data_IF_161090283349
#
_entry.id   IF_161090283349
#
_cell.length_a   1.000
_cell.length_b   1.000
_cell.length_c   1.000
_cell.angle_alpha   90.00
_cell.angle_beta   90.00
_cell.angle_gamma   90.00
#
_symmetry.space_group_name_H-M   'P 1'
#
loop_
_entity.id
_entity.type
_entity.pdbx_description
1 polymer ?
#
# COMPACT_ATOMS: atom_id res chain seq x y z
N UNK A 1 14.17 -24.77 7.12
CA UNK A 1 13.12 -24.05 7.47
C UNK A 1 12.34 -23.24 6.38
N UNK A 2 11.03 -23.55 5.82
CA UNK A 2 10.16 -22.46 4.63
C UNK A 2 10.38 -21.02 5.32
N UNK A 3 10.61 -20.43 3.90
CA UNK A 3 10.80 -19.37 4.27
C UNK A 3 9.05 -18.69 4.66
N UNK A 4 8.51 -17.75 5.00
CA UNK A 4 7.02 -17.22 4.68
C UNK A 4 7.13 -16.50 3.23
N UNK A 5 5.93 -17.11 2.49
CA UNK A 5 5.32 -16.30 1.12
C UNK A 5 5.44 -14.50 1.57
N UNK A 6 6.17 -14.69 0.20
CA UNK A 6 6.02 -13.00 -0.28
C UNK A 6 5.82 -12.69 -1.91
N UNK A 7 5.72 -11.39 -2.00
CA UNK A 7 5.60 -11.08 -3.69
C UNK A 7 6.34 -9.79 -3.48
N UNK A 8 6.37 -9.33 -5.18
CA UNK A 8 6.97 -7.98 -5.33
C UNK A 8 6.57 -7.87 -7.04
N UNK A 9 5.83 -6.51 -6.61
CA UNK A 9 5.34 -5.98 -7.78
C UNK A 9 5.94 -5.06 -8.17
N UNK A 10 6.22 -4.79 -9.57
CA UNK A 10 6.93 -3.19 -10.30
C UNK A 10 5.40 -2.81 -10.98
N UNK A 11 5.64 -0.96 -10.82
CA UNK A 11 5.06 -0.45 -11.95
C UNK A 11 5.97 0.77 -12.12
N UNK A 12 5.87 1.33 -13.38
CA UNK A 12 6.35 2.61 -13.58
C UNK A 12 4.58 3.37 -13.80
N UNK A 13 5.08 4.53 -12.74
CA UNK A 13 4.45 5.69 -12.30
C UNK A 13 4.48 7.21 -13.55
N UNK A 14 3.41 7.28 -14.04
CA UNK A 14 3.65 8.76 -14.76
C UNK A 14 3.89 10.22 -14.17
N UNK A 15 4.44 10.05 -13.08
CA UNK A 15 4.39 10.99 -11.86
C UNK A 15 5.51 10.78 -11.20
N UNK A 16 5.95 12.22 -10.68
CA UNK A 16 7.73 12.33 -10.10
C UNK A 16 7.85 11.62 -8.92
N UNK A 17 8.84 11.23 -8.66
CA UNK A 17 8.77 10.47 -6.72
C UNK A 17 7.82 11.04 -5.91
N UNK A 18 8.03 12.51 -5.93
CA UNK A 18 7.59 13.37 -4.94
C UNK A 18 6.10 12.75 -5.09
N UNK A 19 5.38 13.35 -6.00
CA UNK A 19 4.18 12.93 -5.97
C UNK A 19 3.34 11.57 -6.14
N UNK A 20 4.38 10.79 -5.95
CA UNK A 20 3.99 9.09 -5.71
C UNK A 20 4.03 8.99 -4.26
N UNK A 21 5.32 9.64 -3.64
CA UNK A 21 5.38 9.50 -1.89
C UNK A 21 4.27 9.96 -1.17
N UNK A 22 3.68 11.04 -2.17
CA UNK A 22 2.48 12.01 -1.67
C UNK A 22 1.15 10.94 -1.15
N UNK A 23 0.88 10.34 -2.51
CA UNK A 23 0.16 9.16 -2.67
C UNK A 23 0.01 8.41 -1.92
N UNK A 24 1.01 7.54 -1.15
CA UNK A 24 1.15 6.88 -0.11
C UNK A 24 1.53 7.08 1.11
N UNK A 25 0.94 8.68 1.41
CA UNK A 25 1.63 9.46 2.99
C UNK A 25 0.43 10.34 3.36
N UNK A 26 -0.09 10.88 2.19
CA UNK A 26 -1.07 12.24 2.78
C UNK A 26 -2.61 11.41 2.54
N UNK A 27 -3.11 11.24 3.73
CA UNK A 27 -4.56 10.99 4.18
C UNK A 27 -5.69 11.19 2.70
N UNK A 28 -5.57 12.64 2.52
CA UNK A 28 -6.41 12.91 1.15
C UNK A 28 -5.90 12.40 -0.20
N UNK A 29 -4.59 11.85 -0.39
CA UNK A 29 -4.21 12.05 -1.67
C UNK A 29 -4.65 9.84 -1.36
N UNK A 30 -4.26 9.03 -0.16
CA UNK A 30 -4.78 8.29 -0.08
C UNK A 30 -6.12 7.87 -0.91
N UNK A 31 -6.79 8.26 -0.25
CA UNK A 31 -8.91 8.62 -0.59
C UNK A 31 -8.95 8.02 -1.92
N UNK A 32 -7.93 8.42 -3.27
CA UNK A 32 -8.19 8.79 -4.35
C UNK A 32 -7.80 7.01 -5.52
N UNK A 33 -7.23 6.80 -4.72
CA UNK A 33 -6.72 5.27 -5.39
C UNK A 33 -7.29 4.05 -4.07
N UNK A 34 -7.07 3.85 -3.08
CA UNK A 34 -7.35 3.02 -2.38
C UNK A 34 -8.75 1.96 -2.17
N UNK A 35 -8.46 0.85 -1.99
CA UNK A 35 -10.17 0.03 -2.50
C UNK A 35 -10.73 0.37 -3.30
N UNK A 36 -11.94 0.18 -3.68
CA UNK A 36 -12.64 0.61 -4.59
C UNK A 36 -12.69 2.21 -4.98
N UNK A 37 -12.65 2.82 -6.29
CA UNK A 37 -12.74 4.07 -5.75
C UNK A 37 -13.88 4.27 -6.98
N UNK A 38 -14.83 3.33 -7.31
CA UNK A 38 -16.48 4.10 -7.83
C UNK A 38 -17.37 3.48 -6.65
N UNK A 39 -16.57 2.50 -5.28
CA UNK A 39 -17.76 2.74 -4.33
C UNK A 39 -18.07 4.14 -3.64
N UNK A 40 -19.31 4.27 -3.12
CA UNK A 40 -19.99 5.46 -3.15
C UNK A 40 -19.56 5.69 -1.88
N UNK A 41 -18.88 5.00 -0.48
CA UNK A 41 -18.27 5.58 0.50
C UNK A 41 -16.58 5.49 0.56
N UNK A 42 -16.24 6.65 1.00
CA UNK A 42 -14.37 6.66 0.50
C UNK A 42 -13.64 6.47 1.50
N UNK A 43 -12.96 5.98 1.40
CA UNK A 43 -11.46 5.38 1.99
C UNK A 43 -11.93 6.84 3.01
N UNK A 44 -11.26 6.27 4.50
CA UNK A 44 -10.75 6.86 5.40
C UNK A 44 -9.58 6.86 6.14
N UNK A 45 -8.17 7.76 5.61
CA UNK A 45 -6.93 7.45 6.14
C UNK A 45 -6.89 8.24 6.91
N UNK A 46 -5.77 7.68 8.07
CA UNK A 46 -5.00 8.70 9.02
C UNK A 46 -3.60 8.16 8.93
N UNK A 47 -2.35 9.22 9.32
CA UNK A 47 -1.03 9.05 8.77
C UNK A 47 -0.41 9.87 10.25
N UNK A 48 0.69 9.34 10.86
CA UNK A 48 1.73 9.41 11.39
C UNK A 48 2.99 9.66 11.00
N UNK A 49 3.60 10.18 10.30
CA UNK A 49 4.53 9.87 9.05
C UNK A 49 5.84 10.01 9.61
N UNK A 50 6.16 9.03 10.40
CA UNK A 50 7.91 9.07 11.38
C UNK A 50 7.57 7.63 11.46
N UNK A 51 8.93 7.18 11.89
CA UNK A 51 9.46 6.14 12.27
C UNK A 51 9.00 5.89 13.66
N UNK A 52 8.13 4.89 13.76
CA UNK A 52 6.99 4.51 15.09
C UNK A 52 5.96 5.24 14.90
N UNK A 53 5.74 5.80 14.11
CA UNK A 53 3.99 6.40 13.86
C UNK A 53 3.16 5.41 13.28
N UNK A 54 1.81 5.64 13.30
CA UNK A 54 1.00 4.57 13.03
C UNK A 54 0.46 4.76 11.79
N UNK A 55 -0.03 4.02 10.73
CA UNK A 55 -1.68 4.49 10.04
C UNK A 55 -2.66 3.78 10.06
N UNK A 56 -3.75 4.25 9.72
CA UNK A 56 -4.79 3.22 9.56
C UNK A 56 -5.57 3.28 8.77
N UNK A 57 -6.57 2.87 7.88
CA UNK A 57 -7.02 3.46 6.46
C UNK A 57 -7.99 2.02 6.35
N UNK A 58 -9.53 2.75 6.50
CA UNK A 58 -10.91 2.17 6.33
C UNK A 58 -10.95 2.08 4.79
N UNK A 59 -11.48 1.03 4.16
CA UNK A 59 -12.29 1.72 2.85
C UNK A 59 -12.95 0.28 2.41
N UNK A 60 -13.54 0.36 1.61
CA UNK A 60 -14.89 -0.70 0.87
C UNK A 60 -14.29 -1.10 -0.47
N UNK A 61 -14.14 -2.35 -0.90
CA UNK A 61 -13.33 -3.32 -1.70
C UNK A 61 -14.37 -3.58 -2.97
N UNK A 62 -13.66 -4.04 -4.05
CA UNK A 62 -14.86 -4.49 -5.03
C UNK A 62 -15.74 -5.67 -4.24
N UNK A 63 -15.75 -6.09 -3.09
CA UNK A 63 -16.50 -6.71 -2.62
C UNK A 63 -17.95 -6.31 -1.93
N UNK A 64 -17.66 -5.09 -2.02
CA UNK A 64 -18.73 -4.09 -1.12
C UNK A 64 -18.60 -4.48 0.25
N UNK A 65 -17.60 -4.70 0.65
CA UNK A 65 -17.32 -5.25 2.06
C UNK A 65 -16.42 -4.16 2.83
N UNK A 66 -16.80 -4.02 4.09
CA UNK A 66 -15.88 -2.94 4.73
C UNK A 66 -14.28 -3.38 5.44
N UNK A 67 -13.14 -2.96 4.98
CA UNK A 67 -11.98 -3.56 5.44
C UNK A 67 -10.83 -2.66 6.03
N UNK A 68 -10.71 -2.94 7.04
CA UNK A 68 -9.32 -1.77 8.29
C UNK A 68 -8.38 -2.34 8.17
N UNK A 69 -7.31 -1.96 7.83
CA UNK A 69 -5.68 -2.37 8.03
C UNK A 69 -5.06 -0.99 8.34
N UNK A 70 -4.34 -1.12 9.57
CA UNK A 70 -3.57 -0.33 10.00
C UNK A 70 -1.78 -1.09 10.07
N UNK A 71 -0.99 -0.53 10.54
CA UNK A 71 0.51 -0.65 11.07
C UNK A 71 1.45 0.70 11.39
N UNK A 72 2.54 0.27 11.66
CA UNK A 72 3.26 1.05 11.79
C UNK A 72 5.07 1.23 10.77
N UNK A 73 4.93 2.60 11.12
CA UNK A 73 6.14 2.92 9.73
C UNK A 73 7.73 2.68 10.41
N UNK A 74 8.26 1.75 9.88
CA UNK A 74 9.66 1.62 10.42
C UNK A 74 10.68 1.96 9.57
N UNK A 75 10.86 2.42 8.25
CA UNK A 75 11.40 3.13 7.67
C UNK A 75 10.51 4.24 6.99
N UNK A 76 11.25 5.61 7.07
CA UNK A 76 10.59 6.41 6.14
C UNK A 76 11.54 7.69 5.83
N UNK A 77 11.98 7.10 3.98
CA UNK A 77 12.62 8.29 3.36
C UNK A 77 12.19 9.03 2.72
N UNK A 78 12.16 10.20 2.52
CA UNK A 78 10.83 11.05 1.68
C UNK A 78 11.42 10.95 0.44
N UNK A 79 10.61 10.84 -0.49
CA UNK A 79 10.37 10.47 -2.03
C UNK A 79 11.41 9.17 -2.56
N UNK A 80 11.64 8.01 -1.74
CA UNK A 80 12.53 7.04 -2.24
C UNK A 80 11.67 5.76 -1.59
N UNK A 81 11.55 5.79 -0.19
CA UNK A 81 11.35 4.89 0.80
C UNK A 81 10.23 4.64 1.97
N UNK A 82 9.36 3.47 1.98
CA UNK A 82 8.65 3.43 2.88
C UNK A 82 8.62 2.10 3.42
N UNK A 83 8.80 1.83 4.56
CA UNK A 83 9.08 0.51 5.37
C UNK A 83 8.07 0.49 6.19
N UNK A 84 7.11 -0.16 6.30
CA UNK A 84 5.19 -0.24 7.46
C UNK A 84 5.01 -1.76 7.58
N UNK A 85 4.98 -2.36 8.86
CA UNK A 85 3.85 -3.43 9.40
C UNK A 85 2.58 -3.05 8.45
N UNK A 86 2.16 -4.47 8.41
CA UNK A 86 0.38 -4.66 7.69
C UNK A 86 0.04 -5.30 8.45
N UNK A 87 -1.71 -4.80 9.06
CA UNK A 87 -2.25 -5.94 9.69
C UNK A 87 -3.51 -5.65 9.73
N UNK A 88 -4.54 -6.59 9.36
CA UNK A 88 -6.34 -6.39 9.04
C UNK A 88 -6.75 -6.47 11.10
N UNK A 89 -7.95 -5.49 10.96
CA UNK A 89 -8.60 -5.53 11.95
C UNK A 89 -8.94 -6.85 12.51
N UNK A 90 -9.28 -7.98 11.50
CA UNK A 90 -10.07 -8.82 11.80
C UNK A 90 -8.89 -10.26 11.91
N UNK A 91 -7.66 -9.74 11.94
CA UNK A 91 -6.34 -11.26 11.98
C UNK A 91 -5.52 -10.24 12.36
N UNK A 92 -5.22 -9.26 13.56
CA UNK A 92 -4.11 -8.52 14.28
C UNK A 92 -2.60 -9.27 14.06
N UNK A 93 -3.00 -10.32 14.65
CA UNK A 93 -1.71 -11.33 14.96
C UNK A 93 -1.08 -12.07 13.64
N UNK A 94 -1.92 -11.90 12.33
CA UNK A 94 -0.86 -12.06 11.00
C UNK A 94 -0.93 -10.88 10.62
N UNK A 95 0.17 -10.46 11.33
CA UNK A 95 1.17 -8.72 10.77
C UNK A 95 2.36 -9.46 9.72
N UNK A 96 2.69 -8.74 8.54
CA UNK A 96 3.01 -8.64 7.88
C UNK A 96 3.98 -7.54 7.44
N UNK A 97 4.84 -7.42 6.23
CA UNK A 97 5.62 -5.93 5.80
C UNK A 97 5.58 -5.48 4.81
N UNK A 98 5.31 -4.44 4.41
CA UNK A 98 5.39 -3.87 3.04
C UNK A 98 6.73 -2.55 2.66
N UNK A 99 6.88 -3.03 1.80
CA UNK A 99 8.23 -2.02 1.41
C UNK A 99 7.97 -1.08 0.06
N UNK A 100 8.32 -0.29 0.26
CA UNK A 100 7.70 0.78 -1.49
C UNK A 100 9.26 1.49 -1.60
N UNK A 101 9.41 0.68 -2.41
CA UNK A 101 10.23 1.24 -3.31
C UNK A 101 10.06 2.42 -4.28
N UNK A 102 10.87 4.09 -4.48
CA UNK A 102 10.89 4.93 -5.40
C UNK A 102 11.87 5.02 -5.51
N UNK A 103 11.96 5.11 -7.29
CA UNK A 103 13.32 5.27 -8.35
C UNK A 103 12.71 5.84 -9.45
N UNK A 104 13.70 7.53 -9.58
CA UNK A 104 13.28 8.08 -10.94
C UNK A 104 13.32 7.39 -11.85
N UNK A 105 12.74 7.65 -12.99
CA UNK A 105 13.19 6.59 -14.20
C UNK A 105 12.72 7.54 -15.75
N UNK A 106 13.21 7.53 -16.54
CA UNK A 106 12.46 8.63 -17.87
C UNK A 106 10.96 8.38 -17.62
N UNK A 107 10.54 9.67 -17.80
CA UNK A 107 9.62 9.70 -17.55
C UNK A 107 7.96 9.68 -16.53
N UNK A 108 9.01 9.48 -15.13
CA UNK A 108 7.79 8.85 -14.58
C UNK A 108 8.91 8.66 -12.65
N UNK A 109 8.43 7.39 -12.37
CA UNK A 109 9.09 6.58 -11.13
C UNK A 109 8.53 5.44 -11.61
N UNK A 110 9.63 4.46 -11.13
CA UNK A 110 9.76 2.98 -10.36
C UNK A 110 9.42 2.73 -9.59
N UNK A 111 8.18 2.37 -9.27
CA UNK A 111 7.84 1.89 -7.97
C UNK A 111 7.99 0.24 -7.74
N UNK A 112 8.40 -0.05 -6.52
CA UNK A 112 8.44 -1.53 -6.46
C UNK A 112 7.60 -1.82 -4.97
N UNK A 113 7.21 -2.46 -5.10
CA UNK A 113 5.94 -3.07 -3.75
C UNK A 113 7.04 -4.04 -3.32
N UNK A 114 7.19 -4.74 -2.59
CA UNK A 114 7.56 -6.11 -1.76
C UNK A 114 6.75 -5.91 -0.53
N UNK A 115 5.94 -7.30 -0.39
CA UNK A 115 4.90 -7.50 0.96
C UNK A 115 5.12 -8.99 0.64
N UNK A 116 5.84 -8.91 2.00
CA UNK A 116 6.55 -10.42 2.88
C UNK A 116 6.19 -10.13 4.05
N UNK A 117 6.21 -12.02 4.62
CA UNK A 117 5.77 -12.70 6.08
C UNK A 117 4.94 -12.13 6.42
N UNK A 118 4.05 -13.17 5.29
CA UNK A 118 2.70 -13.38 4.76
C UNK A 118 2.60 -14.89 5.90
N UNK A 119 1.54 -14.63 6.42
CA UNK A 119 0.58 -16.02 7.51
C UNK A 119 0.80 -17.25 6.49
N UNK A 120 0.50 -17.40 5.08
CA UNK A 120 0.76 -18.53 4.21
C UNK A 120 0.46 -17.74 2.49
N UNK A 121 0.55 -19.21 1.75
CA UNK A 121 0.71 -19.30 0.31
C UNK A 121 -0.73 -18.26 0.09
N UNK A 122 -2.12 -18.42 0.84
CA UNK A 122 -3.00 -18.28 0.55
C UNK A 122 -3.28 -16.67 0.99
N UNK A 123 -2.62 -16.45 1.31
CA UNK A 123 -3.08 -14.98 1.91
C UNK A 123 -2.01 -13.62 1.36
N UNK A 124 -1.06 -14.15 0.88
CA UNK A 124 0.04 -13.95 -0.32
C UNK A 124 -0.19 -13.80 -1.89
N UNK A 125 -1.46 -14.81 -2.40
CA UNK A 125 -1.65 -14.70 -3.31
C UNK A 125 -3.19 -13.88 -3.44
N UNK A 126 -3.73 -13.54 -2.26
CA UNK A 126 -5.33 -12.43 -2.26
C UNK A 126 -4.33 -11.05 -2.25
N UNK A 127 -3.70 -10.98 -1.63
CA UNK A 127 -2.88 -9.71 -1.39
C UNK A 127 -2.56 -8.98 -3.12
N UNK A 128 -1.83 -10.44 -3.47
CA UNK A 128 -1.10 -9.87 -4.83
C UNK A 128 -2.68 -9.43 -5.87
N UNK A 129 -3.57 -10.47 -5.51
CA UNK A 129 -4.61 -9.49 -6.65
C UNK A 129 -5.04 -8.19 -6.14
N UNK A 130 -5.38 -7.98 -4.62
CA UNK A 130 -5.78 -6.74 -4.06
C UNK A 130 -4.60 -5.43 -4.78
N UNK A 131 -3.39 -6.01 -4.57
CA UNK A 131 -2.71 -4.66 -5.07
C UNK A 131 -2.26 -4.42 -6.14
N UNK A 132 -2.26 -5.25 -7.53
CA UNK A 132 -2.29 -5.45 -8.66
C UNK A 132 -3.87 -4.31 -8.97
N UNK A 133 -4.90 -4.20 -8.16
CA UNK A 133 -6.06 -3.25 -8.40
C UNK A 133 -5.62 -2.58 -7.72
N UNK A 134 -5.17 -2.16 -6.75
CA UNK A 134 -4.67 -0.97 -6.42
C UNK A 134 -3.72 -0.29 -7.22
N UNK A 135 -2.70 -1.02 -7.60
CA UNK A 135 -1.36 0.30 -8.18
C UNK A 135 -2.02 0.79 -9.84
N UNK A 136 -3.31 -0.55 -10.14
CA UNK A 136 -3.91 0.03 -11.04
C UNK A 136 -4.32 1.40 -10.98
N UNK A 137 -5.02 1.65 -9.79
CA UNK A 137 -6.06 2.91 -9.56
C UNK A 137 -4.73 3.97 -9.31
N UNK A 138 -3.78 3.71 -8.51
CA UNK A 138 -3.29 4.76 -8.42
C UNK A 138 -2.31 5.25 -9.69
N UNK A 139 -2.30 4.40 -10.64
CA UNK A 139 -1.17 4.81 -12.38
C UNK A 139 -2.19 5.83 -13.19
N UNK A 140 -3.88 5.45 -12.34
CA UNK A 140 -5.00 6.30 -12.98
C UNK A 140 -5.25 7.79 -12.02
N UNK A 141 -5.30 7.57 -11.13
CA UNK A 141 -4.97 8.63 -10.33
C UNK A 141 -3.73 9.87 -10.13
N UNK A 142 -3.12 9.23 -10.57
CA UNK A 142 -2.08 10.12 -11.22
C UNK A 142 -1.08 10.38 -12.57
N UNK A 143 -2.07 9.75 -13.07
CA UNK A 143 -1.74 10.41 -14.71
C UNK A 143 -2.42 11.19 -15.29
#
# INVERSE_FOLDING_TARGET
MASKPSLVLKRRIKAAPEKVYQAWTHPEQMTLWWGNPQHSKKPIAQTDLRVGGRFHVQFWGQDDQHHSVSGVYREVVPNRKLVFSWAWQSTPERESQVTIDLSPVAEGTMLTLTHEQFYDQKACDDHRVGWERSLDNLEKALS
#
